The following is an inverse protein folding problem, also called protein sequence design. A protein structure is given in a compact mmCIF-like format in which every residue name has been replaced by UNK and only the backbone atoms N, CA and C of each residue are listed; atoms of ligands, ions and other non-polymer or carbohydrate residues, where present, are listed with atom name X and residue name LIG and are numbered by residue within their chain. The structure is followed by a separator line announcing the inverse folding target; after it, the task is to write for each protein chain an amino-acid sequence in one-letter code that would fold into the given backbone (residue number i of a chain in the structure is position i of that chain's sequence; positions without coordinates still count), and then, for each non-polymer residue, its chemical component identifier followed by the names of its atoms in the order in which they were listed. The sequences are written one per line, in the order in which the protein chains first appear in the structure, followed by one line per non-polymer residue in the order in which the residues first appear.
data_IF_387174608759
#
_entry.id   IF_387174608759
#
_cell.length_a   1.000
_cell.length_b   1.000
_cell.length_c   1.000
_cell.angle_alpha   90.00
_cell.angle_beta   90.00
_cell.angle_gamma   90.00
#
_symmetry.space_group_name_H-M   'P 1'
#
loop_
_entity.id
_entity.type
_entity.pdbx_description
1 polymer ?
#
# COMPACT_ATOMS: atom_id res chain seq x y z
N UNK A 1 -32.32 -8.70 12.18
CA UNK A 1 -32.05 -8.38 10.90
C UNK A 1 -30.79 -9.50 10.64
N UNK A 2 -30.87 -10.26 9.89
CA UNK A 2 -29.53 -10.86 9.57
C UNK A 2 -29.26 -10.71 8.11
N UNK A 3 -27.95 -10.48 7.85
CA UNK A 3 -27.18 -9.96 6.47
C UNK A 3 -26.93 -11.29 5.56
N UNK A 4 -27.71 -11.85 5.46
CA UNK A 4 -26.89 -12.48 4.27
C UNK A 4 -25.78 -12.12 2.63
N UNK A 5 -24.66 -13.03 2.85
CA UNK A 5 -23.26 -12.15 1.65
C UNK A 5 -24.10 -13.47 0.89
N UNK A 6 -23.90 -12.69 -0.29
CA UNK A 6 -24.12 -13.56 -1.89
C UNK A 6 -22.99 -15.17 -1.68
N UNK A 7 -23.11 -16.06 -2.28
CA UNK A 7 -21.97 -16.69 -2.05
C UNK A 7 -21.64 -17.01 -3.76
N UNK A 8 -22.16 -16.68 -4.79
CA UNK A 8 -21.90 -16.95 -6.61
C UNK A 8 -20.94 -15.66 -6.66
N UNK A 9 -20.11 -16.08 -6.11
CA UNK A 9 -19.13 -14.86 -6.44
C UNK A 9 -17.64 -15.87 -6.31
N UNK A 10 -16.26 -15.33 -7.43
CA UNK A 10 -15.18 -15.73 -6.93
C UNK A 10 -14.45 -14.78 -6.02
N UNK A 11 -14.49 -13.14 -5.68
CA UNK A 11 -14.18 -12.36 -5.46
C UNK A 11 -15.09 -11.56 -4.70
N UNK A 12 -15.34 -11.03 -3.66
CA UNK A 12 -16.12 -10.19 -3.02
C UNK A 12 -15.60 -8.46 -3.50
N UNK A 13 -14.47 -8.55 -3.41
CA UNK A 13 -13.66 -7.45 -3.78
C UNK A 13 -12.92 -7.20 -4.77
N UNK A 14 -12.89 -6.71 -6.21
CA UNK A 14 -11.44 -6.26 -7.08
C UNK A 14 -10.57 -5.22 -6.67
N UNK A 15 -9.67 -4.41 -6.39
CA UNK A 15 -9.27 -3.04 -6.17
C UNK A 15 -8.08 -2.98 -7.14
N UNK A 16 -8.30 -2.31 -8.20
CA UNK A 16 -7.31 -1.56 -8.94
C UNK A 16 -6.60 -0.33 -8.48
N UNK A 17 -5.47 -0.75 -8.40
CA UNK A 17 -4.87 0.36 -7.49
C UNK A 17 -3.56 0.41 -8.10
N UNK A 18 -2.69 1.48 -7.59
CA UNK A 18 -1.20 1.57 -7.56
C UNK A 18 -0.40 1.60 -6.12
N UNK A 19 0.48 0.81 -6.00
CA UNK A 19 1.19 0.46 -4.00
C UNK A 19 2.22 1.07 -4.17
N UNK A 20 2.76 1.27 -3.06
CA UNK A 20 4.01 2.33 -2.63
C UNK A 20 4.23 2.04 -1.78
N UNK A 21 5.26 2.58 -1.21
CA UNK A 21 5.75 2.70 0.77
C UNK A 21 5.41 4.35 0.98
N UNK A 22 4.98 3.90 2.41
CA UNK A 22 4.99 5.07 3.79
C UNK A 22 5.89 5.18 4.58
N UNK A 23 6.70 5.71 4.27
CA UNK A 23 7.85 6.25 5.30
C UNK A 23 7.16 7.25 6.37
N UNK A 24 7.70 6.89 7.93
CA UNK A 24 6.56 7.55 9.10
C UNK A 24 7.63 7.52 10.00
N UNK A 25 7.67 8.52 10.90
CA UNK A 25 8.77 9.06 11.73
C UNK A 25 8.29 8.40 12.81
N UNK A 26 9.69 7.97 13.84
CA UNK A 26 9.21 6.81 14.74
C UNK A 26 8.89 8.19 15.42
N UNK A 27 8.26 7.57 16.78
CA UNK A 27 7.95 8.23 17.95
C UNK A 27 7.37 9.94 17.75
N UNK A 28 6.16 10.09 16.76
CA UNK A 28 5.96 11.46 16.24
C UNK A 28 6.85 12.63 16.01
N UNK A 29 8.08 12.15 15.42
CA UNK A 29 9.22 13.45 15.40
C UNK A 29 8.92 13.71 14.23
N UNK A 30 9.22 15.53 13.67
CA UNK A 30 9.23 15.69 12.55
C UNK A 30 10.23 14.89 11.59
N UNK A 31 9.81 15.11 9.93
CA UNK A 31 10.58 14.00 9.03
C UNK A 31 12.24 15.10 8.86
N UNK A 32 12.00 16.35 9.09
CA UNK A 32 13.39 16.89 9.12
C UNK A 32 14.97 16.50 10.12
N UNK A 33 14.09 15.84 11.17
CA UNK A 33 14.93 15.61 12.07
C UNK A 33 14.71 14.28 12.60
N UNK A 34 14.16 13.09 11.79
CA UNK A 34 14.11 11.65 12.13
C UNK A 34 15.01 11.00 11.25
N UNK A 35 15.47 10.54 12.08
CA UNK A 35 16.95 9.23 11.10
C UNK A 35 16.12 7.75 11.12
N UNK A 36 15.48 7.65 12.05
CA UNK A 36 14.39 6.75 12.39
C UNK A 36 13.10 6.45 11.61
N UNK A 37 12.87 5.20 10.66
CA UNK A 37 11.20 5.51 10.18
C UNK A 37 11.08 4.30 9.75
N UNK A 38 9.61 4.01 10.13
CA UNK A 38 8.61 2.86 10.13
C UNK A 38 8.55 2.57 8.38
N UNK A 39 8.48 1.62 7.54
CA UNK A 39 7.95 1.30 6.42
C UNK A 39 7.04 0.62 6.31
N UNK A 40 5.84 1.33 5.45
CA UNK A 40 4.53 0.36 5.46
C UNK A 40 4.09 0.40 4.32
N UNK A 41 3.64 -0.84 3.66
CA UNK A 41 3.01 -0.97 2.57
C UNK A 41 1.62 0.55 2.14
N UNK A 42 1.38 0.99 1.39
CA UNK A 42 0.79 2.03 1.02
C UNK A 42 -0.57 1.90 0.01
N UNK A 43 -1.93 1.96 0.29
CA UNK A 43 -2.78 2.07 -1.00
C UNK A 43 -3.95 2.32 -0.04
N UNK A 44 -4.87 3.44 -0.74
CA UNK A 44 -6.24 3.82 0.17
C UNK A 44 -7.21 2.67 -0.35
N UNK A 45 -7.07 1.71 -1.04
CA UNK A 45 -8.06 0.90 -1.90
C UNK A 45 -7.76 -0.23 -1.17
N UNK A 46 -6.37 -0.35 -1.09
CA UNK A 46 -6.32 -1.78 -0.11
C UNK A 46 -6.49 -1.84 1.14
N UNK A 47 -6.40 -0.55 1.98
CA UNK A 47 -7.15 -0.64 3.11
C UNK A 47 -8.26 -0.66 3.26
N UNK A 48 -9.31 0.26 2.33
CA UNK A 48 -10.30 -0.61 2.22
C UNK A 48 -10.60 -2.10 2.09
N UNK A 49 -10.27 -2.42 1.36
CA UNK A 49 -10.10 -3.75 0.25
C UNK A 49 -9.70 -4.30 2.39
N UNK A 50 -8.73 -4.18 2.81
CA UNK A 50 -8.66 -4.90 4.36
C UNK A 50 -9.83 -5.29 5.25
N UNK A 51 -10.83 -4.66 5.03
CA UNK A 51 -12.31 -5.13 5.81
C UNK A 51 -12.63 -6.31 5.19
N UNK A 52 -12.89 -6.61 4.01
CA UNK A 52 -13.25 -7.79 3.49
C UNK A 52 -12.45 -8.53 3.71
N UNK A 53 -11.37 -8.53 3.44
CA UNK A 53 -10.21 -9.57 3.97
C UNK A 53 -10.50 -10.01 5.32
N UNK A 54 -10.11 -8.95 6.07
CA UNK A 54 -10.22 -10.10 7.68
C UNK A 54 -11.54 -10.51 8.13
N UNK A 55 -12.49 -9.98 7.20
CA UNK A 55 -13.89 -10.63 7.31
C UNK A 55 -14.11 -11.82 6.84
N UNK A 56 -12.86 -12.79 6.82
CA UNK A 56 -12.29 -13.87 5.85
C UNK A 56 -13.35 -13.53 4.00
N UNK A 57 -13.13 -12.41 3.47
CA UNK A 57 -14.01 -12.61 2.21
C UNK A 57 -12.92 -12.62 0.99
N UNK A 58 -12.83 -13.23 0.25
CA UNK A 58 -12.07 -12.79 -0.80
C UNK A 58 -11.97 -11.68 -1.17
N UNK A 59 -10.28 -11.36 -1.74
CA UNK A 59 -10.33 -9.99 -2.15
C UNK A 59 -8.96 -9.92 -3.31
N UNK A 60 -8.95 -9.95 -4.14
CA UNK A 60 -7.96 -9.44 -5.24
C UNK A 60 -7.59 -7.52 -5.76
N UNK A 61 -7.04 -7.92 -5.68
CA UNK A 61 -5.47 -6.37 -6.10
C UNK A 61 -5.37 -6.79 -7.34
N UNK A 62 -5.52 -5.68 -8.26
CA UNK A 62 -5.40 -5.35 -9.20
C UNK A 62 -4.01 -4.22 -9.39
N UNK A 63 -2.90 -4.57 -9.52
CA UNK A 63 -1.57 -3.79 -9.99
C UNK A 63 -0.28 -3.55 -10.72
N UNK A 64 0.25 -3.63 -10.50
CA UNK A 64 1.81 -2.86 -11.43
C UNK A 64 3.07 -2.94 -10.38
N UNK A 65 4.07 -3.80 -10.76
CA UNK A 65 4.72 -4.08 -10.04
C UNK A 65 6.25 -4.06 -11.10
N UNK A 66 7.41 -3.03 -10.31
CA UNK A 66 8.56 -3.19 -10.93
C UNK A 66 9.47 -4.36 -10.68
N UNK A 67 9.84 -5.04 -11.45
CA UNK A 67 10.46 -6.41 -11.72
C UNK A 67 11.75 -5.94 -10.76
N UNK A 68 11.59 -7.10 -9.99
CA UNK A 68 13.13 -7.29 -9.51
C UNK A 68 13.12 -6.63 -7.92
N UNK A 69 12.33 -5.66 -7.64
CA UNK A 69 12.81 -4.32 -6.77
C UNK A 69 12.01 -4.69 -6.00
N UNK A 70 12.99 -4.58 -4.75
CA UNK A 70 12.59 -4.93 -3.14
C UNK A 70 11.37 -4.24 -2.25
N UNK A 71 11.03 -3.06 -2.63
CA UNK A 71 10.15 -2.75 -2.43
C UNK A 71 8.49 -3.37 -3.19
N UNK A 72 8.62 -3.79 -4.44
CA UNK A 72 7.44 -4.66 -5.03
C UNK A 72 7.50 -5.97 -3.94
N UNK A 73 8.60 -6.64 -3.65
CA UNK A 73 8.39 -7.56 -2.85
C UNK A 73 8.24 -7.32 -1.50
N UNK A 74 8.03 -6.44 -0.52
CA UNK A 74 7.69 -5.55 0.38
C UNK A 74 6.17 -5.75 0.24
N UNK A 75 5.80 -5.15 -0.62
CA UNK A 75 4.27 -4.60 -0.88
C UNK A 75 4.06 -6.47 -1.16
N UNK A 76 4.38 -7.36 -1.76
CA UNK A 76 3.54 -8.39 -1.99
C UNK A 76 3.73 -9.42 -0.37
N UNK A 77 4.83 -9.36 0.70
CA UNK A 77 4.68 -9.61 1.23
C UNK A 77 3.71 -9.41 2.61
N UNK A 78 3.30 -7.76 1.98
CA UNK A 78 2.21 -7.30 3.25
C UNK A 78 0.95 -7.54 2.61
N UNK A 79 0.69 -7.68 1.54
CA UNK A 79 -0.43 -8.42 0.53
C UNK A 79 -0.92 -9.79 1.34
N UNK A 80 0.13 -10.75 1.31
CA UNK A 80 0.04 -11.84 1.54
C UNK A 80 -0.28 -12.14 3.58
N UNK A 81 0.48 -11.29 3.89
CA UNK A 81 -0.58 -10.90 5.68
C UNK A 81 -1.69 -10.49 5.56
N UNK A 82 -1.75 -9.56 4.65
CA UNK A 82 -3.54 -9.23 4.83
C UNK A 82 -4.30 -10.20 3.97
N UNK A 83 -3.59 -11.49 3.96
CA UNK A 83 -4.64 -12.69 3.25
C UNK A 83 -5.53 -11.92 1.78
N UNK A 84 -4.73 -11.27 0.75
CA UNK A 84 -4.99 -11.14 -0.41
C UNK A 84 -4.11 -11.42 -1.52
N UNK A 85 -4.97 -11.74 -2.39
CA UNK A 85 -4.90 -12.20 -3.64
C UNK A 85 -4.35 -10.78 -4.21
N UNK A 86 -3.15 -11.32 -5.43
CA UNK A 86 -3.36 -9.98 -6.75
C UNK A 86 -2.75 -10.72 -7.85
N UNK A 87 -3.37 -9.73 -8.79
CA UNK A 87 -2.73 -9.78 -10.09
C UNK A 87 -2.13 -8.93 -10.53
N UNK A 88 -0.93 -9.27 -10.94
CA UNK A 88 -0.26 -7.64 -11.32
C UNK A 88 0.57 -8.10 -12.91
N UNK A 89 0.45 -6.88 -13.45
CA UNK A 89 1.78 -6.44 -14.62
C UNK A 89 3.25 -6.37 -14.04
N UNK A 90 3.99 -6.72 -14.64
CA UNK A 90 5.65 -6.93 -13.98
C UNK A 90 6.25 -5.50 -15.28
N UNK A 91 6.66 -4.65 -15.03
CA UNK A 91 6.79 -3.81 -16.04
C UNK A 91 8.74 -3.78 -15.52
N UNK A 92 9.69 -3.75 -16.27
CA UNK A 92 11.22 -3.45 -16.29
C UNK A 92 10.89 -1.96 -15.35
N UNK A 93 12.06 -1.19 -14.69
CA UNK A 93 12.33 -0.15 -14.36
C UNK A 93 12.82 0.95 -15.21
N UNK A 94 13.55 0.38 -16.16
CA UNK A 94 13.75 1.35 -17.20
C UNK A 94 15.49 1.61 -16.99
N UNK A 95 15.61 2.88 -17.33
CA UNK A 95 16.50 4.19 -16.72
C UNK A 95 16.08 4.66 -15.57
N UNK A 96 16.99 5.34 -14.93
CA UNK A 96 16.86 5.69 -13.28
C UNK A 96 15.26 6.79 -13.08
N UNK A 97 15.32 7.38 -14.14
CA UNK A 97 14.00 7.99 -14.34
C UNK A 97 12.70 7.15 -14.77
N UNK A 98 12.27 5.83 -15.04
CA UNK A 98 11.81 4.71 -15.50
C UNK A 98 10.89 4.81 -14.26
N UNK A 99 9.86 3.36 -14.50
CA UNK A 99 8.82 3.05 -13.72
C UNK A 99 9.26 3.18 -12.23
N UNK A 100 8.73 3.20 -11.25
CA UNK A 100 9.06 2.72 -9.70
C UNK A 100 7.87 2.93 -8.87
N UNK A 101 7.84 1.93 -7.66
CA UNK A 101 6.87 2.49 -7.19
C UNK A 101 6.78 3.50 -5.97
N UNK A 102 5.42 4.72 -5.85
CA UNK A 102 5.49 5.69 -5.24
C UNK A 102 6.06 5.21 -3.56
N UNK A 103 6.58 6.03 -3.56
CA UNK A 103 6.61 6.73 -1.55
C UNK A 103 5.83 8.14 -1.25
N UNK A 104 5.56 7.51 -0.19
CA UNK A 104 4.68 8.91 0.36
C UNK A 104 5.61 8.80 1.81
N UNK A 105 5.98 10.07 2.75
CA UNK A 105 6.31 10.57 3.80
C UNK A 105 5.36 11.28 4.58
N UNK A 106 4.79 10.02 5.77
CA UNK A 106 3.94 10.47 6.42
C UNK A 106 4.08 10.90 8.19
N UNK A 107 4.53 12.45 8.32
CA UNK A 107 4.39 12.91 9.25
C UNK A 107 2.88 13.24 10.13
N UNK A 108 2.68 12.05 11.45
CA UNK A 108 1.61 12.28 12.00
C UNK A 108 1.28 13.12 13.00
N UNK A 109 2.59 14.30 13.09
CA UNK A 109 2.38 15.28 13.88
C UNK A 109 2.14 14.91 15.42
N UNK A 110 2.27 15.71 16.09
CA UNK A 110 2.92 16.08 17.59
C UNK A 110 2.64 17.09 18.28
N UNK A 111 1.60 16.88 19.41
CA UNK A 111 1.12 18.10 20.33
C UNK A 111 0.49 18.65 19.42
N UNK A 112 0.69 20.58 19.45
CA UNK A 112 0.54 21.83 18.39
C UNK A 112 0.59 21.22 17.06
N UNK A 113 1.61 20.63 16.52
CA UNK A 113 2.10 20.43 15.31
C UNK A 113 1.25 19.54 14.37
N UNK A 114 0.37 19.63 13.37
CA UNK A 114 -0.20 19.00 12.91
C UNK A 114 0.20 17.98 11.86
N UNK A 115 -0.50 16.93 11.44
CA UNK A 115 -0.01 16.04 10.61
C UNK A 115 0.60 16.94 8.88
N UNK A 116 1.41 15.93 8.34
CA UNK A 116 1.92 16.44 7.24
C UNK A 116 2.60 15.26 6.47
N UNK A 117 1.90 14.93 4.94
CA UNK A 117 2.35 14.02 4.22
C UNK A 117 2.99 14.81 2.98
N UNK A 118 4.13 14.23 2.83
CA UNK A 118 5.13 14.23 0.92
C UNK A 118 4.92 13.09 0.46
N UNK A 119 4.23 13.27 -0.88
CA UNK A 119 4.56 12.56 -1.85
C UNK A 119 5.08 12.66 -3.41
N UNK A 120 6.22 11.34 -3.46
CA UNK A 120 6.58 11.24 -4.25
C UNK A 120 6.45 10.18 -5.34
N UNK A 121 4.95 10.51 -6.25
CA UNK A 121 4.10 9.55 -7.18
C UNK A 121 5.30 9.70 -8.63
N UNK A 122 6.25 10.13 -9.09
CA UNK A 122 6.54 10.32 -10.10
C UNK A 122 7.27 8.97 -10.71
N UNK A 123 7.28 8.46 -11.96
CA UNK A 123 6.67 7.20 -12.41
C UNK A 123 6.26 6.03 -12.35
N UNK A 124 5.17 6.49 -11.00
CA UNK A 124 4.27 5.31 -10.73
C UNK A 124 3.32 4.75 -11.80
#
# INVERSE_FOLDING_TARGET
MTIEFRKDYTWSMVVPTSMGGRLTPVSGQPVHSSKNFILQATSAETNVASVSSYLGLPVKVLTTFVKGSPIARFIKDDLAGRHMDYEAKEVDQGGPWGYRHQFNIADSGSGSRGPRVHNDRAGE
#
